data_IF_931287464274
#
_entry.id   IF_931287464274
#
_cell.length_a   1.000
_cell.length_b   1.000
_cell.length_c   1.000
_cell.angle_alpha   90.00
_cell.angle_beta   90.00
_cell.angle_gamma   90.00
#
_symmetry.space_group_name_H-M   'P 1'
#
loop_
_entity.id
_entity.type
_entity.pdbx_description
1 polymer ?
#
# COMPACT_ATOMS: atom_id res chain seq x y z
N UNK A 1 -17.52 -18.83 4.95
CA UNK A 1 -17.20 -19.72 3.94
C UNK A 1 -15.33 -20.23 4.36
N UNK A 2 -15.87 -21.44 4.09
CA UNK A 2 -14.85 -22.55 5.54
C UNK A 2 -14.25 -23.23 4.18
N UNK A 3 -12.72 -23.23 4.60
CA UNK A 3 -11.76 -24.36 3.30
C UNK A 3 -12.69 -25.34 3.17
N UNK A 4 -13.21 -26.17 4.11
CA UNK A 4 -13.79 -27.37 3.61
C UNK A 4 -15.42 -26.79 3.06
N UNK A 5 -15.56 -26.04 2.94
CA UNK A 5 -16.74 -25.33 2.12
C UNK A 5 -16.57 -25.34 0.11
N UNK A 6 -14.95 -24.58 0.41
CA UNK A 6 -14.24 -24.62 -1.18
C UNK A 6 -14.16 -25.60 -1.87
N UNK A 7 -13.36 -26.60 -1.00
CA UNK A 7 -12.49 -27.76 -1.28
C UNK A 7 -13.87 -28.54 -1.89
N UNK A 8 -15.57 -29.06 -0.93
CA UNK A 8 -16.34 -29.51 -1.03
C UNK A 8 -17.28 -28.89 -2.80
N UNK A 9 -17.00 -27.67 -2.85
CA UNK A 9 -17.69 -26.90 -4.33
C UNK A 9 -16.53 -27.11 -5.71
N UNK A 10 -15.39 -28.18 -5.20
CA UNK A 10 -14.41 -28.07 -6.24
C UNK A 10 -15.17 -28.84 -7.49
N UNK A 11 -15.30 -30.02 -7.27
CA UNK A 11 -16.09 -30.92 -7.96
C UNK A 11 -17.48 -30.27 -8.52
N UNK A 12 -18.12 -29.51 -8.38
CA UNK A 12 -19.39 -28.55 -9.07
C UNK A 12 -18.43 -27.82 -9.84
N UNK A 13 -17.27 -27.01 -9.22
CA UNK A 13 -17.08 -25.95 -10.62
C UNK A 13 -16.25 -26.64 -11.71
N UNK A 14 -15.41 -28.21 -11.64
CA UNK A 14 -14.47 -28.36 -12.63
C UNK A 14 -16.05 -28.39 -13.87
N UNK A 15 -17.11 -29.01 -13.19
CA UNK A 15 -18.16 -29.12 -14.46
C UNK A 15 -18.92 -28.18 -15.10
N UNK A 16 -18.71 -27.00 -14.52
CA UNK A 16 -19.15 -25.40 -15.15
C UNK A 16 -18.04 -24.96 -15.96
N UNK A 17 -18.77 -24.44 -17.00
CA UNK A 17 -18.44 -23.63 -18.52
C UNK A 17 -17.73 -22.53 -17.63
N UNK A 18 -16.32 -21.93 -18.54
CA UNK A 18 -15.18 -20.74 -17.96
C UNK A 18 -16.41 -19.86 -17.95
N UNK A 19 -17.79 -19.56 -18.12
CA UNK A 19 -18.38 -18.13 -18.30
C UNK A 19 -19.11 -18.39 -16.52
N UNK A 20 -19.78 -19.43 -16.07
CA UNK A 20 -20.63 -20.24 -14.73
C UNK A 20 -19.01 -19.90 -14.21
N UNK A 21 -18.05 -20.27 -14.34
CA UNK A 21 -16.60 -20.03 -13.61
C UNK A 21 -16.36 -18.48 -12.84
N UNK A 22 -17.06 -17.45 -14.25
CA UNK A 22 -16.50 -16.44 -13.68
C UNK A 22 -17.63 -15.45 -13.09
N UNK A 23 -18.69 -16.47 -12.94
CA UNK A 23 -19.78 -15.69 -12.41
C UNK A 23 -20.17 -16.28 -11.03
N UNK A 24 -19.62 -17.30 -10.74
CA UNK A 24 -19.43 -17.68 -9.51
C UNK A 24 -18.45 -16.78 -8.42
N UNK A 25 -17.35 -16.72 -9.46
CA UNK A 25 -15.99 -15.94 -9.12
C UNK A 25 -16.61 -14.22 -8.67
N UNK A 26 -17.23 -13.85 -9.27
CA UNK A 26 -17.95 -12.53 -9.11
C UNK A 26 -18.83 -12.48 -7.80
N UNK A 27 -19.82 -13.59 -8.35
CA UNK A 27 -20.60 -13.81 -6.94
C UNK A 27 -19.48 -14.29 -5.44
N UNK A 28 -18.80 -14.59 -5.19
CA UNK A 28 -18.23 -14.79 -4.30
C UNK A 28 -17.37 -13.62 -3.76
N UNK A 29 -16.59 -12.60 -4.69
CA UNK A 29 -16.53 -11.51 -4.38
C UNK A 29 -16.99 -10.55 -3.92
N UNK A 30 -18.34 -10.67 -4.37
CA UNK A 30 -19.24 -9.58 -3.88
C UNK A 30 -19.90 -9.77 -2.63
N UNK A 31 -20.13 -11.06 -2.47
CA UNK A 31 -20.58 -12.10 -0.91
C UNK A 31 -19.12 -11.46 0.39
N UNK A 32 -17.90 -11.64 -0.15
CA UNK A 32 -16.56 -11.67 0.69
C UNK A 32 -16.68 -9.99 0.73
N UNK A 33 -16.93 -9.01 0.10
CA UNK A 33 -16.72 -7.57 0.31
C UNK A 33 -18.14 -7.34 1.20
N UNK A 34 -19.48 -7.45 1.40
CA UNK A 34 -19.98 -7.74 2.05
C UNK A 34 -19.88 -8.11 3.38
N UNK A 35 -19.45 -9.13 3.64
CA UNK A 35 -18.88 -9.91 5.20
C UNK A 35 -17.69 -8.57 5.54
N UNK A 36 -16.81 -8.48 4.21
CA UNK A 36 -16.02 -7.20 5.37
C UNK A 36 -16.18 -6.12 5.79
N UNK A 37 -17.44 -5.68 4.88
CA UNK A 37 -18.06 -4.40 5.40
C UNK A 37 -19.14 -4.28 6.67
N UNK A 38 -19.84 -5.61 6.66
CA UNK A 38 -20.06 -5.97 8.15
C UNK A 38 -19.37 -6.10 9.14
N UNK A 39 -18.02 -6.33 8.93
CA UNK A 39 -16.85 -7.30 9.83
C UNK A 39 -16.27 -5.89 10.53
N UNK A 40 -15.76 -4.97 9.90
CA UNK A 40 -15.27 -3.99 9.82
C UNK A 40 -16.04 -2.78 10.69
N UNK A 41 -17.78 -2.71 10.41
CA UNK A 41 -18.37 -2.14 11.30
C UNK A 41 -18.88 -2.51 12.76
N UNK A 42 -18.46 -3.88 12.89
CA UNK A 42 -18.58 -4.48 14.17
C UNK A 42 -17.01 -4.32 14.84
N UNK A 43 -16.02 -4.26 14.13
CA UNK A 43 -15.02 -4.17 14.60
C UNK A 43 -13.93 -2.63 15.41
N UNK A 44 -13.99 -2.39 16.94
CA UNK A 44 -14.25 -1.61 17.41
C UNK A 44 -12.47 -0.88 17.11
N UNK A 45 -12.80 0.41 16.60
CA UNK A 45 -11.22 1.37 16.54
C UNK A 45 -10.45 0.42 17.49
N UNK A 46 -9.74 -0.29 16.70
CA UNK A 46 -7.79 -0.21 17.51
C UNK A 46 -7.47 0.80 18.04
N UNK A 47 -6.87 0.73 19.68
CA UNK A 47 -6.45 1.70 20.16
C UNK A 47 -5.25 2.05 19.30
N UNK A 48 -4.57 2.92 18.69
CA UNK A 48 -3.28 3.71 18.13
C UNK A 48 -2.31 2.62 18.46
N UNK A 49 -1.36 1.57 17.88
CA UNK A 49 -0.86 0.98 18.00
C UNK A 49 0.77 2.18 18.29
N UNK A 50 1.31 2.16 19.80
CA UNK A 50 2.38 2.38 19.53
C UNK A 50 3.49 1.97 18.22
N UNK A 51 4.21 3.31 17.30
CA UNK A 51 5.04 2.93 16.61
C UNK A 51 6.05 2.02 16.94
N UNK A 52 6.14 0.25 16.91
CA UNK A 52 7.04 -0.13 17.00
C UNK A 52 8.22 -0.26 15.69
N UNK A 53 7.57 0.54 14.90
CA UNK A 53 8.73 -0.19 13.74
C UNK A 53 9.16 1.51 13.06
N UNK A 54 10.05 1.78 13.31
CA UNK A 54 11.22 3.47 13.00
C UNK A 54 12.06 3.18 11.60
N UNK A 55 11.92 3.66 10.72
CA UNK A 55 13.00 3.61 9.81
C UNK A 55 14.26 4.85 10.17
N UNK A 56 15.21 4.35 9.03
CA UNK A 56 16.46 5.34 9.89
C UNK A 56 16.04 6.87 8.88
N UNK A 57 16.59 8.08 9.46
CA UNK A 57 15.55 9.22 9.25
C UNK A 57 16.83 9.58 7.55
N UNK A 58 17.44 9.04 7.11
CA UNK A 58 18.07 8.56 5.35
C UNK A 58 16.99 8.35 4.70
N UNK A 59 16.46 7.38 4.96
CA UNK A 59 15.29 6.68 4.15
C UNK A 59 13.93 7.07 4.41
N UNK A 60 13.88 7.76 5.60
CA UNK A 60 12.26 8.61 5.59
C UNK A 60 12.87 10.13 4.74
N UNK A 61 14.02 10.78 4.40
CA UNK A 61 14.14 11.29 3.54
C UNK A 61 14.27 11.34 2.52
N UNK A 62 14.35 10.33 2.10
CA UNK A 62 14.54 10.16 0.41
C UNK A 62 12.88 10.00 0.24
N UNK A 63 12.40 9.21 0.76
CA UNK A 63 10.88 9.03 0.67
C UNK A 63 9.62 9.63 0.77
N UNK A 64 10.44 10.69 2.35
CA UNK A 64 9.47 12.08 2.01
C UNK A 64 10.04 12.89 0.81
N UNK A 65 10.82 12.71 0.17
CA UNK A 65 11.49 13.67 -1.10
C UNK A 65 11.01 13.30 -2.08
N UNK A 66 10.89 11.95 -2.22
CA UNK A 66 10.36 10.99 -3.29
C UNK A 66 8.64 11.55 -3.48
N UNK A 67 8.29 11.62 -2.47
CA UNK A 67 6.84 12.01 -2.35
C UNK A 67 6.21 13.38 -2.63
N UNK A 68 6.94 14.49 -2.59
CA UNK A 68 7.40 16.02 -2.74
C UNK A 68 6.91 16.77 -1.19
N UNK A 69 6.62 16.03 -0.15
CA UNK A 69 6.14 16.69 1.12
C UNK A 69 7.48 17.46 1.82
N UNK A 70 7.37 18.77 1.61
CA UNK A 70 8.16 19.34 2.21
C UNK A 70 8.57 19.71 3.16
N UNK A 71 7.02 19.65 3.96
CA UNK A 71 7.18 19.90 5.53
C UNK A 71 7.62 18.51 5.84
N UNK A 72 7.71 17.40 5.53
CA UNK A 72 7.97 16.13 6.42
C UNK A 72 9.67 16.55 5.92
N UNK A 73 9.73 16.90 4.86
CA UNK A 73 12.00 17.06 4.43
C UNK A 73 12.06 17.92 5.46
N UNK A 74 11.63 18.93 5.41
CA UNK A 74 11.86 20.18 6.64
C UNK A 74 12.30 19.57 8.07
N UNK A 75 11.43 18.70 7.97
CA UNK A 75 11.23 18.62 9.92
C UNK A 75 12.62 17.54 10.00
N UNK A 76 12.67 16.20 9.03
CA UNK A 76 13.50 15.42 9.43
C UNK A 76 15.00 16.25 9.25
N UNK A 77 15.28 17.29 8.47
CA UNK A 77 16.43 17.73 8.18
C UNK A 77 16.83 18.81 9.69
N UNK A 78 15.82 18.82 10.14
CA UNK A 78 16.08 19.54 11.48
C UNK A 78 16.27 18.86 12.61
N UNK A 79 15.57 17.87 12.27
CA UNK A 79 16.00 15.95 13.33
C UNK A 79 17.30 15.81 13.32
N UNK A 80 18.08 16.17 11.94
CA UNK A 80 19.51 15.77 11.72
C UNK A 80 19.82 14.99 10.60
N UNK A 81 18.40 14.36 9.66
CA UNK A 81 18.87 13.68 8.50
C UNK A 81 19.89 14.60 7.70
N UNK A 82 21.00 13.13 7.23
CA UNK A 82 21.60 13.85 6.18
C UNK A 82 21.32 13.74 4.80
N UNK A 83 21.38 15.05 4.53
CA UNK A 83 20.62 15.87 3.28
C UNK A 83 21.87 15.11 2.07
N UNK A 84 23.03 14.33 1.92
CA UNK A 84 23.76 13.98 0.98
C UNK A 84 23.43 12.03 1.17
N UNK A 85 22.85 11.79 2.47
CA UNK A 85 22.59 10.29 2.04
C UNK A 85 21.85 9.54 0.37
N UNK A 86 21.94 8.36 -0.38
CA UNK A 86 21.47 8.15 -0.99
C UNK A 86 21.03 7.15 -1.31
N UNK A 87 20.22 6.31 -1.87
CA UNK A 87 19.09 5.46 -2.07
C UNK A 87 20.18 4.38 -3.15
N UNK A 88 19.65 3.16 -2.95
CA UNK A 88 20.81 2.36 -3.98
C UNK A 88 21.04 2.43 -5.13
N UNK A 89 20.54 3.52 -5.78
CA UNK A 89 21.19 3.89 -7.23
C UNK A 89 22.19 4.97 -6.99
N UNK A 90 21.94 5.36 -5.80
CA UNK A 90 23.15 6.50 -5.34
C UNK A 90 22.53 7.71 -5.58
N UNK A 91 21.27 7.89 -6.01
CA UNK A 91 20.52 8.87 -5.98
C UNK A 91 19.88 9.81 -4.57
N UNK A 92 20.84 11.30 -4.56
CA UNK A 92 20.24 11.89 -3.21
C UNK A 92 19.11 12.30 -3.07
N UNK A 93 18.16 12.88 -2.21
CA UNK A 93 17.35 13.77 -2.23
C UNK A 93 17.10 14.69 -3.20
N UNK A 94 18.48 15.35 -2.71
CA UNK A 94 18.33 16.80 -4.28
C UNK A 94 18.23 16.05 -5.70
N UNK A 95 18.87 15.10 -5.84
CA UNK A 95 18.62 14.43 -7.42
C UNK A 95 17.16 14.15 -7.40
N UNK A 96 16.58 13.50 -6.32
CA UNK A 96 15.09 12.74 -6.67
C UNK A 96 14.52 14.44 -6.55
N UNK A 97 14.56 14.91 -5.63
CA UNK A 97 13.74 16.54 -5.78
C UNK A 97 13.81 17.24 -6.91
N UNK A 98 14.95 16.85 -8.29
CA UNK A 98 15.37 17.41 -9.25
C UNK A 98 14.41 16.81 -10.32
N UNK A 99 14.08 15.32 -10.29
CA UNK A 99 13.48 14.55 -10.92
C UNK A 99 12.21 15.15 -10.52
N UNK A 100 11.33 15.16 -9.78
CA UNK A 100 9.88 15.24 -9.62
C UNK A 100 9.66 16.55 -9.82
N UNK A 101 10.34 17.74 -10.23
CA UNK A 101 10.12 19.05 -10.33
C UNK A 101 9.99 18.81 -12.38
N UNK A 102 10.34 17.69 -12.84
CA UNK A 102 10.35 17.69 -14.10
C UNK A 102 9.35 16.77 -14.44
N UNK A 103 8.89 16.00 -14.10
CA UNK A 103 7.49 15.29 -14.30
C UNK A 103 6.33 15.82 -14.17
N UNK A 104 6.66 17.00 -12.93
CA UNK A 104 5.47 17.70 -12.77
C UNK A 104 5.22 19.17 -13.73
N UNK A 105 6.53 19.36 -14.56
CA UNK A 105 6.63 20.27 -15.59
C UNK A 105 6.31 19.46 -16.69
N UNK A 106 6.15 18.02 -16.92
CA UNK A 106 6.02 17.77 -18.36
C UNK A 106 4.24 16.75 -17.95
N UNK A 107 3.31 16.95 -16.92
CA UNK A 107 1.94 16.79 -17.02
C UNK A 107 1.21 17.54 -16.92
N UNK A 108 1.78 18.57 -17.12
CA UNK A 108 0.81 19.96 -17.24
C UNK A 108 1.17 21.01 -18.95
#
# INVERSE_FOLDING_TARGET
MDHSDLVAELGEIEKMTPAERIALARERRRIQLRNWDEREKQMTPTLPRRQRLKFSPEVALLEATSRGDAVEVERLLLEGANPNSHNEDGLTPLHQASLIISYFFHTY
#
